data_IF_635986900907
#
_entry.id   IF_635986900907
#
_cell.length_a   1.000
_cell.length_b   1.000
_cell.length_c   1.000
_cell.angle_alpha   90.00
_cell.angle_beta   90.00
_cell.angle_gamma   90.00
#
_symmetry.space_group_name_H-M   'P 1'
#
loop_
_entity.id
_entity.type
_entity.pdbx_description
1 polymer ?
#
# COMPACT_ATOMS: atom_id res chain seq x y z
N UNK A 1 4.18 28.83 -22.27
CA UNK A 1 3.35 27.05 -21.99
C UNK A 1 3.74 26.76 -20.63
N UNK A 2 2.91 26.65 -19.69
CA UNK A 2 3.04 26.10 -18.61
C UNK A 2 3.78 24.99 -18.68
N UNK A 3 4.43 24.25 -18.19
CA UNK A 3 4.79 22.57 -18.08
C UNK A 3 3.96 22.12 -17.91
N UNK A 4 3.63 20.67 -18.38
CA UNK A 4 2.67 19.42 -18.22
C UNK A 4 3.34 18.05 -17.69
N UNK A 5 3.18 18.15 -16.31
CA UNK A 5 3.34 16.93 -15.73
C UNK A 5 2.83 15.44 -16.23
N UNK A 6 3.39 14.39 -16.57
CA UNK A 6 2.55 13.35 -16.71
C UNK A 6 3.08 12.22 -15.64
N UNK A 7 1.89 11.75 -15.66
CA UNK A 7 1.62 10.44 -14.41
C UNK A 7 2.41 9.11 -15.68
N UNK A 8 3.30 8.35 -15.16
CA UNK A 8 3.38 7.11 -16.18
C UNK A 8 3.45 5.87 -15.50
N UNK A 9 3.08 5.96 -13.79
CA UNK A 9 2.98 4.71 -12.96
C UNK A 9 1.47 3.98 -13.43
N UNK A 10 1.61 2.86 -13.05
CA UNK A 10 0.28 1.76 -12.80
C UNK A 10 -0.30 1.68 -11.21
N UNK A 11 -1.32 1.68 -11.11
CA UNK A 11 -1.89 1.56 -9.47
C UNK A 11 -1.23 0.10 -9.12
N UNK A 12 -1.12 0.26 -7.80
CA UNK A 12 -1.25 -1.42 -7.00
C UNK A 12 -2.47 -1.69 -7.05
N UNK A 13 -2.71 -2.74 -7.09
CA UNK A 13 -3.89 -3.46 -6.92
C UNK A 13 -3.81 -5.19 -6.94
N UNK A 14 -5.00 -5.83 -6.34
CA UNK A 14 -5.08 -6.98 -6.39
C UNK A 14 -5.23 -7.77 -7.90
N UNK A 15 -5.93 -7.35 -8.51
CA UNK A 15 -6.91 -8.32 -9.55
C UNK A 15 -6.04 -7.80 -11.06
N UNK A 16 -5.33 -6.72 -10.82
CA UNK A 16 -4.29 -6.54 -12.17
C UNK A 16 -2.98 -7.45 -12.52
N UNK A 17 -3.23 -8.04 -12.96
CA UNK A 17 -1.78 -9.00 -13.56
C UNK A 17 -0.75 -8.37 -14.30
N UNK A 18 -0.12 -7.17 -13.44
CA UNK A 18 1.05 -6.29 -13.30
C UNK A 18 2.49 -7.37 -13.71
N UNK A 19 2.27 -8.53 -12.95
CA UNK A 19 3.96 -9.05 -12.49
C UNK A 19 3.62 -10.16 -12.35
N UNK A 20 4.53 -11.45 -12.58
CA UNK A 20 5.03 -12.59 -12.63
C UNK A 20 3.92 -13.45 -11.77
N UNK A 21 3.30 -14.66 -12.30
CA UNK A 21 2.22 -15.48 -11.53
C UNK A 21 2.59 -15.93 -10.10
N UNK A 22 1.99 -15.44 -8.60
CA UNK A 22 2.05 -15.26 -7.37
C UNK A 22 3.28 -14.61 -6.67
N UNK A 23 4.04 -13.39 -7.87
CA UNK A 23 4.34 -12.40 -7.29
C UNK A 23 3.71 -10.90 -7.17
N UNK A 24 2.34 -10.74 -7.51
CA UNK A 24 2.00 -9.67 -7.46
C UNK A 24 1.13 -9.37 -6.05
N UNK A 25 1.58 -7.77 -5.83
CA UNK A 25 1.24 -7.28 -4.45
C UNK A 25 0.31 -7.85 -3.90
N UNK A 26 -0.31 -7.80 -2.54
CA UNK A 26 -1.34 -7.88 -1.90
C UNK A 26 -1.77 -6.70 -1.53
N UNK A 27 -2.97 -6.52 -1.33
CA UNK A 27 -3.57 -5.06 -1.12
C UNK A 27 -4.72 -5.78 0.23
N UNK A 28 -4.43 -5.81 1.34
CA UNK A 28 -5.70 -5.80 2.49
C UNK A 28 -6.45 -4.57 2.74
N UNK A 29 -7.90 -4.53 2.61
CA UNK A 29 -8.46 -3.38 2.57
C UNK A 29 -9.47 -3.19 4.09
N UNK A 30 -8.91 -2.45 4.73
CA UNK A 30 -9.89 -2.37 6.73
C UNK A 30 -10.80 -0.89 5.93
N UNK A 31 -12.26 -1.00 6.08
CA UNK A 31 -12.92 0.21 6.68
C UNK A 31 -13.35 0.81 7.74
N UNK A 32 -13.80 1.92 7.50
CA UNK A 32 -13.90 2.93 8.33
C UNK A 32 -14.56 2.24 10.36
N UNK A 33 -15.48 0.86 9.41
CA UNK A 33 -15.78 0.18 10.60
C UNK A 33 -14.83 -1.49 11.18
N UNK A 34 -13.98 -1.31 10.33
CA UNK A 34 -13.17 -2.47 10.76
C UNK A 34 -11.77 -2.28 11.74
N UNK A 35 -11.76 -0.83 12.45
CA UNK A 35 -10.49 -0.39 12.51
C UNK A 35 -10.80 0.71 14.18
N UNK A 36 -11.92 0.33 14.63
CA UNK A 36 -12.01 0.80 15.89
C UNK A 36 -10.92 0.21 16.99
N UNK A 37 -10.96 -1.31 17.21
CA UNK A 37 -9.80 -1.68 18.00
C UNK A 37 -8.53 -1.43 17.67
N UNK A 38 -8.17 -1.28 16.77
CA UNK A 38 -6.64 -0.59 16.39
C UNK A 38 -6.54 0.99 17.03
N UNK A 39 -7.51 2.00 17.09
CA UNK A 39 -7.57 2.98 17.51
C UNK A 39 -7.74 3.27 19.05
N UNK A 40 -8.88 2.27 19.61
CA UNK A 40 -8.84 2.79 20.88
C UNK A 40 -8.15 2.48 22.12
N UNK A 41 -6.85 1.56 21.95
CA UNK A 41 -5.79 1.43 22.63
C UNK A 41 -4.73 2.81 22.92
N UNK A 42 -5.37 3.51 21.54
CA UNK A 42 -4.39 5.22 22.34
C UNK A 42 -4.94 6.05 22.73
N UNK A 43 -6.25 5.86 23.02
CA UNK A 43 -7.14 6.91 23.66
C UNK A 43 -7.88 5.97 24.44
N UNK A 44 -7.32 5.85 25.86
CA UNK A 44 -7.96 5.12 26.98
C UNK A 44 -9.94 5.90 27.30
N UNK A 45 -10.09 4.97 27.16
CA UNK A 45 -11.80 4.97 27.16
C UNK A 45 -12.50 5.84 26.30
N UNK A 46 -12.18 6.12 25.18
CA UNK A 46 -12.80 6.17 23.59
C UNK A 46 -13.94 5.22 23.30
N UNK A 47 -15.13 5.09 23.25
CA UNK A 47 -16.54 4.68 23.24
C UNK A 47 -16.38 5.05 21.31
N UNK A 48 -16.62 3.85 20.42
CA UNK A 48 -17.02 4.21 19.18
C UNK A 48 -18.17 5.52 18.73
N UNK A 49 -18.84 5.47 19.86
CA UNK A 49 -19.92 6.31 19.44
C UNK A 49 -19.18 8.07 19.42
N UNK A 50 -18.39 7.87 20.46
CA UNK A 50 -17.13 9.04 20.55
C UNK A 50 -16.89 9.89 19.67
N UNK A 51 -16.65 8.92 18.19
CA UNK A 51 -16.26 9.27 16.84
C UNK A 51 -17.45 9.75 15.84
N UNK A 52 -17.10 10.80 15.22
CA UNK A 52 -17.99 11.44 13.91
C UNK A 52 -18.33 10.28 13.66
N UNK A 53 -19.57 9.28 13.09
CA UNK A 53 -20.16 9.10 12.54
C UNK A 53 -20.03 7.32 12.54
N UNK A 54 -19.86 7.16 14.42
CA UNK A 54 -18.36 5.98 15.12
C UNK A 54 -17.51 5.71 14.05
N UNK A 55 -16.94 6.60 12.92
CA UNK A 55 -16.15 5.58 11.81
C UNK A 55 -14.69 5.48 12.32
N UNK A 56 -14.29 4.71 12.67
CA UNK A 56 -12.43 4.82 12.54
C UNK A 56 -11.58 5.09 11.31
N UNK A 57 -10.13 4.81 11.39
CA UNK A 57 -9.30 5.03 10.01
C UNK A 57 -9.57 3.58 9.56
N UNK A 58 -10.03 4.48 7.88
CA UNK A 58 -9.76 3.59 7.03
C UNK A 58 -8.18 3.02 6.49
N UNK A 59 -8.03 1.98 6.10
CA UNK A 59 -6.61 2.08 5.66
C UNK A 59 -5.75 0.50 5.31
N UNK A 60 -5.14 0.76 4.21
CA UNK A 60 -4.54 -0.47 3.55
C UNK A 60 -3.46 -0.99 4.55
N UNK A 61 -3.27 -2.80 4.47
CA UNK A 61 -1.74 -2.93 4.69
C UNK A 61 -1.65 -3.80 3.48
N UNK A 62 -0.59 -3.06 2.72
CA UNK A 62 0.17 -4.00 1.60
C UNK A 62 1.72 -4.51 1.55
N UNK A 63 1.53 -6.12 1.24
CA UNK A 63 2.29 -7.16 1.48
C UNK A 63 2.95 -6.73 -0.39
N UNK A 64 4.61 -6.22 -0.36
CA UNK A 64 4.68 -6.08 -1.84
C UNK A 64 6.48 -6.56 -2.06
N UNK A 65 7.32 -6.83 -3.36
CA UNK A 65 8.30 -7.00 -3.27
C UNK A 65 9.01 -5.84 -3.65
N UNK A 66 10.26 -5.41 -4.08
CA UNK A 66 10.89 -4.18 -4.99
C UNK A 66 10.53 -4.41 -6.40
N UNK A 67 10.29 -5.30 -7.06
CA UNK A 67 9.94 -5.58 -8.13
C UNK A 67 7.98 -5.70 -8.78
N UNK A 68 7.33 -4.83 -8.09
CA UNK A 68 5.93 -4.77 -8.23
C UNK A 68 5.74 -3.55 -8.71
N UNK A 69 4.75 -3.26 -9.81
CA UNK A 69 3.76 -2.83 -10.16
C UNK A 69 4.42 -1.75 -11.10
N UNK A 70 4.89 -0.16 -11.47
CA UNK A 70 6.16 0.56 -11.77
C UNK A 70 7.35 0.78 -10.46
N UNK A 71 8.38 0.45 -11.35
CA UNK A 71 9.43 -0.13 -10.36
C UNK A 71 10.55 0.38 -10.47
N UNK A 72 11.73 0.38 -9.92
CA UNK A 72 13.20 1.20 -10.21
C UNK A 72 14.02 -0.19 -9.65
N UNK A 73 14.74 -0.87 -10.71
CA UNK A 73 15.80 -1.68 -10.20
C UNK A 73 17.44 -1.24 -10.06
N UNK A 74 17.74 -1.16 -8.66
CA UNK A 74 19.21 -0.64 -8.27
C UNK A 74 20.05 -1.99 -8.92
N UNK A 75 21.13 -1.58 -8.86
CA UNK A 75 22.56 -2.25 -9.24
C UNK A 75 22.41 -3.61 -8.68
N UNK A 76 22.26 -3.41 -7.56
CA UNK A 76 22.06 -5.09 -6.08
C UNK A 76 21.54 -5.99 -7.15
N UNK A 77 20.30 -5.59 -8.14
CA UNK A 77 19.20 -6.53 -8.14
C UNK A 77 20.45 -7.35 -9.08
N UNK A 78 20.93 -7.03 -9.89
CA UNK A 78 21.44 -8.01 -11.12
C UNK A 78 22.38 -9.03 -10.76
N UNK A 79 23.38 -8.61 -9.78
CA UNK A 79 24.42 -9.66 -9.45
C UNK A 79 25.16 -9.07 -8.74
N UNK A 80 25.38 -10.21 -7.81
CA UNK A 80 26.29 -10.17 -6.68
C UNK A 80 27.36 -9.28 -6.30
N UNK A 81 28.63 -9.04 -7.69
CA UNK A 81 29.44 -8.23 -8.13
C UNK A 81 28.81 -7.62 -9.67
N UNK A 82 29.86 -6.37 -9.68
CA UNK A 82 29.17 -5.51 -11.10
C UNK A 82 30.29 -6.61 -12.52
N UNK A 83 30.86 -7.15 -11.95
CA UNK A 83 32.80 -6.97 -12.92
C UNK A 83 33.05 -8.58 -13.16
N UNK A 84 32.20 -9.50 -12.95
CA UNK A 84 32.56 -10.87 -13.57
C UNK A 84 32.59 -11.37 -15.15
#
# INVERSE_FOLDING_TARGET
MPRQIIDLSIYLENDVISDPPGFGPKIKYFGHDDTFHQVEPFFPGLQKDDLPDGEAWALELIELNTHNGTHLDAPYHFHSTMNL
#
